data_IF_595977189402
#
_entry.id   IF_595977189402
#
_cell.length_a   1.000
_cell.length_b   1.000
_cell.length_c   1.000
_cell.angle_alpha   90.00
_cell.angle_beta   90.00
_cell.angle_gamma   90.00
#
_symmetry.space_group_name_H-M   'P 1'
#
loop_
_entity.id
_entity.type
_entity.pdbx_description
1 polymer ?
#
# COMPACT_ATOMS: atom_id res chain seq x y z
N UNK A 1 11.54 17.96 6.33
CA UNK A 1 11.97 16.70 6.78
C UNK A 1 11.82 15.68 4.70
N UNK A 2 12.75 14.98 4.85
CA UNK A 2 12.69 14.22 3.08
C UNK A 2 12.64 12.80 3.78
N UNK A 3 11.95 12.44 2.62
CA UNK A 3 11.44 11.28 2.63
C UNK A 3 11.38 10.37 1.36
N UNK A 4 11.13 8.87 0.90
CA UNK A 4 11.21 8.64 -0.02
C UNK A 4 9.65 8.15 -0.44
N UNK A 5 9.32 8.23 -1.30
CA UNK A 5 7.93 7.46 -1.52
C UNK A 5 7.88 6.63 -3.48
N UNK A 6 7.27 5.63 -3.55
CA UNK A 6 6.18 5.52 -4.43
C UNK A 6 4.28 5.24 -4.46
N UNK A 7 4.61 5.68 -5.83
CA UNK A 7 2.98 6.26 -5.79
C UNK A 7 2.67 5.28 -7.24
N UNK A 8 3.15 4.65 -8.11
CA UNK A 8 2.74 3.58 -8.48
C UNK A 8 2.95 1.93 -8.36
N UNK A 9 2.01 1.32 -7.28
CA UNK A 9 2.34 0.09 -7.36
C UNK A 9 1.20 -0.89 -7.91
N UNK A 10 1.35 -1.92 -7.87
CA UNK A 10 -0.03 -2.94 -8.00
C UNK A 10 -0.33 -4.24 -7.40
N UNK A 11 -1.30 -4.37 -7.44
CA UNK A 11 -1.74 -4.95 -6.29
C UNK A 11 -1.92 -6.63 -6.73
N UNK A 12 -2.04 -7.73 -5.88
CA UNK A 12 -2.25 -9.19 -6.39
C UNK A 12 -3.51 -9.26 -7.38
N UNK A 13 -4.06 -8.55 -7.58
CA UNK A 13 -5.45 -8.45 -8.81
C UNK A 13 -5.21 -8.13 -10.42
N UNK A 14 -3.80 -7.44 -10.12
CA UNK A 14 -3.49 -6.97 -11.58
C UNK A 14 -2.87 -8.45 -12.41
N UNK A 15 -2.68 -8.21 -13.71
CA UNK A 15 -2.27 -8.98 -14.50
C UNK A 15 -0.94 -9.35 -14.40
N UNK A 16 0.00 -9.96 -14.55
CA UNK A 16 1.50 -10.81 -14.42
C UNK A 16 2.18 -9.95 -13.04
N UNK A 17 1.38 -9.73 -12.10
CA UNK A 17 1.72 -9.46 -10.68
C UNK A 17 1.97 -10.71 -9.76
N UNK A 18 2.68 -10.49 -8.89
CA UNK A 18 3.39 -11.24 -7.68
C UNK A 18 1.72 -11.81 -7.11
N UNK A 19 1.57 -13.07 -6.51
CA UNK A 19 0.32 -13.03 -5.63
C UNK A 19 0.86 -12.52 -4.36
N UNK A 20 2.09 -12.28 -3.78
CA UNK A 20 2.25 -11.32 -2.86
C UNK A 20 2.09 -9.79 -2.60
N UNK A 21 1.78 -9.61 -3.74
CA UNK A 21 1.32 -7.71 -4.16
C UNK A 21 -0.17 -7.74 -2.86
N UNK A 22 0.36 -7.98 -1.56
CA UNK A 22 -0.83 -7.83 -0.44
C UNK A 22 0.11 -6.69 0.25
N UNK A 23 -0.83 -5.96 1.20
CA UNK A 23 -0.35 -5.12 1.89
C UNK A 23 0.24 -5.45 3.08
N UNK A 24 0.60 -6.66 3.83
CA UNK A 24 1.44 -7.13 4.57
C UNK A 24 2.95 -7.16 3.92
N UNK A 25 3.30 -7.86 2.82
CA UNK A 25 4.56 -8.05 2.27
C UNK A 25 4.85 -6.46 1.45
N UNK A 26 3.68 -6.05 0.68
CA UNK A 26 4.15 -4.61 0.11
C UNK A 26 4.90 -3.44 1.56
N UNK A 27 4.12 -3.55 2.59
CA UNK A 27 4.42 -2.84 3.22
C UNK A 27 5.79 -3.09 4.70
N UNK A 28 5.94 -4.58 4.03
CA UNK A 28 7.47 -5.09 4.66
C UNK A 28 8.87 -5.00 3.58
N UNK A 29 8.24 -5.16 2.28
CA UNK A 29 8.99 -4.43 1.15
C UNK A 29 9.23 -2.87 1.22
N UNK A 30 8.69 -2.28 1.76
CA UNK A 30 8.24 -1.06 1.93
C UNK A 30 9.84 -0.23 2.62
N UNK A 31 9.38 -1.25 4.21
CA UNK A 31 10.00 -0.85 4.88
C UNK A 31 11.80 -1.24 4.68
N UNK A 32 11.79 -2.40 3.83
CA UNK A 32 13.17 -2.59 3.50
C UNK A 32 14.31 -2.01 2.48
N UNK A 33 12.83 -0.85 1.64
CA UNK A 33 13.58 -0.39 0.63
C UNK A 33 13.65 1.02 1.14
N UNK A 34 13.46 1.57 2.48
CA UNK A 34 13.16 2.59 3.17
C UNK A 34 12.53 3.39 2.50
N UNK A 35 11.08 3.16 2.07
CA UNK A 35 10.02 4.12 1.52
C UNK A 35 9.42 4.37 2.77
N UNK A 36 8.87 5.78 2.82
CA UNK A 36 8.15 6.33 4.37
C UNK A 36 6.35 6.45 3.89
N UNK A 37 6.12 6.86 2.37
CA UNK A 37 5.15 6.59 1.76
C UNK A 37 4.58 5.47 0.78
N UNK A 38 3.57 5.05 0.55
CA UNK A 38 3.45 4.29 -0.62
C UNK A 38 1.76 4.46 -1.04
N UNK A 39 1.81 4.72 -2.81
CA UNK A 39 0.48 4.40 -3.29
C UNK A 39 -0.23 3.29 -2.87
N UNK A 40 -1.50 3.19 -2.77
CA UNK A 40 -2.26 1.71 -2.48
C UNK A 40 -1.91 0.82 -4.18
N UNK A 41 -1.86 1.36 -4.77
CA UNK A 41 -2.41 1.02 -6.25
C UNK A 41 -3.31 0.29 -6.53
N UNK A 42 -4.05 0.44 -7.57
CA UNK A 42 -5.69 -0.59 -8.12
C UNK A 42 -6.74 -0.10 -6.92
N UNK A 43 -6.70 0.91 -6.53
CA UNK A 43 -8.06 1.25 -5.77
C UNK A 43 -9.55 0.99 -6.06
N UNK A 44 -9.34 1.12 -7.99
CA UNK A 44 -10.29 0.97 -8.54
C UNK A 44 -10.75 -0.62 -8.27
N UNK A 45 -10.28 -1.80 -7.85
CA UNK A 45 -10.37 -2.66 -7.75
C UNK A 45 -11.46 -2.82 -6.72
N UNK A 46 -12.36 -3.58 -6.70
CA UNK A 46 -13.41 -3.51 -5.58
C UNK A 46 -13.26 -4.43 -4.78
N UNK A 47 -12.77 -5.71 -5.06
CA UNK A 47 -11.98 -6.46 -3.77
C UNK A 47 -10.91 -6.13 -3.22
N UNK A 48 -9.86 -5.21 -3.90
CA UNK A 48 -8.79 -4.39 -3.57
C UNK A 48 -9.37 -2.89 -2.27
N UNK A 49 -10.03 -2.71 -2.48
CA UNK A 49 -10.52 -1.41 -2.32
C UNK A 49 -11.52 -1.85 -0.57
N UNK A 50 -12.33 -3.49 -0.88
CA UNK A 50 -12.46 -3.87 0.24
C UNK A 50 -11.63 -3.78 1.26
N UNK A 51 -10.06 -4.35 1.16
CA UNK A 51 -9.36 -4.99 1.74
C UNK A 51 -8.52 -3.93 2.28
N UNK A 52 -8.00 -2.72 1.03
CA UNK A 52 -7.55 -1.46 1.88
C UNK A 52 -8.50 -0.48 2.95
N UNK A 53 -9.72 -1.11 2.42
CA UNK A 53 -10.93 0.12 3.97
C UNK A 53 -11.00 -1.02 5.42
N UNK A 54 -10.57 -2.90 5.45
CA UNK A 54 -10.64 -3.06 6.24
C UNK A 54 -9.69 -3.13 7.11
N UNK A 55 -8.22 -2.92 6.27
CA UNK A 55 -6.69 -3.28 7.13
C UNK A 55 -6.36 -1.75 7.38
N UNK A 56 -6.37 -0.74 6.66
CA UNK A 56 -5.55 0.42 6.48
C UNK A 56 -6.47 1.43 7.80
N UNK A 57 -5.72 2.28 8.58
CA UNK A 57 -5.76 2.69 9.93
C UNK A 57 -6.32 4.13 9.18
N UNK A 58 -7.09 5.33 9.15
CA UNK A 58 -6.94 6.67 8.64
C UNK A 58 -6.13 7.41 9.74
N UNK A 59 -5.40 8.12 9.08
CA UNK A 59 -4.35 9.24 10.79
C UNK A 59 -5.35 10.59 10.60
N UNK A 60 -5.86 11.06 9.72
CA UNK A 60 -7.03 11.93 9.99
C UNK A 60 -6.53 13.30 8.94
N UNK A 61 -5.35 13.05 8.29
CA UNK A 61 -5.43 14.17 7.11
C UNK A 61 -5.09 13.64 5.55
N UNK A 62 -5.86 12.66 5.10
CA UNK A 62 -6.35 12.14 4.06
C UNK A 62 -5.37 11.11 3.95
N UNK A 63 -4.07 10.59 4.92
CA UNK A 63 -3.39 9.94 4.81
C UNK A 63 -3.71 8.43 5.97
N UNK A 64 -3.17 7.20 4.92
CA UNK A 64 -3.89 5.78 5.44
C UNK A 64 -2.12 5.70 6.56
N UNK A 65 -2.33 4.38 7.34
CA UNK A 65 -1.00 3.82 7.72
C UNK A 65 -1.66 1.99 7.89
N UNK A 66 -0.49 1.46 7.53
CA UNK A 66 -0.33 -0.09 7.92
C UNK A 66 1.11 -0.21 8.14
N UNK A 67 1.50 -0.42 9.38
CA UNK A 67 2.36 -1.30 10.03
C UNK A 67 3.51 -0.21 9.99
N UNK A 68 3.46 1.45 10.12
CA UNK A 68 4.56 2.02 10.07
C UNK A 68 4.67 2.52 8.54
N UNK A 69 4.09 2.42 7.62
CA UNK A 69 3.89 2.74 6.71
C UNK A 69 2.68 3.53 5.97
N UNK A 70 2.97 4.53 5.26
CA UNK A 70 2.00 5.74 4.81
C UNK A 70 1.44 5.35 3.64
#
# INVERSE_FOLDING_TARGET
MQFIADFHVHSLFSRATSQDMALPQIAESAKRKGLKLLGTGDFTHPQWLSMLQKDLKPTGNGLFIYRDIY
#
